data_IF_047457429742
#
_entry.id   IF_047457429742
#
_cell.length_a   1.000
_cell.length_b   1.000
_cell.length_c   1.000
_cell.angle_alpha   90.00
_cell.angle_beta   90.00
_cell.angle_gamma   90.00
#
_symmetry.space_group_name_H-M   'P 1'
#
loop_
_entity.id
_entity.type
_entity.pdbx_description
1 polymer ?
#
# COMPACT_ATOMS: atom_id res chain seq x y z
N UNK A 1 12.57 -0.86 5.96
CA UNK A 1 12.29 0.28 6.55
C UNK A 1 11.35 0.74 5.58
N UNK A 2 10.54 1.92 6.29
CA UNK A 2 9.14 2.25 6.11
C UNK A 2 9.45 3.30 5.00
N UNK A 3 8.32 3.23 4.20
CA UNK A 3 8.66 5.03 3.70
C UNK A 3 7.98 6.15 4.65
N UNK A 4 8.73 6.92 4.21
CA UNK A 4 8.30 8.62 5.01
C UNK A 4 7.15 9.16 4.52
N UNK A 5 6.25 9.67 4.99
CA UNK A 5 5.19 10.26 4.72
C UNK A 5 5.11 10.71 2.94
N UNK A 6 6.73 12.06 2.98
CA UNK A 6 6.62 12.67 1.97
C UNK A 6 7.01 11.49 0.63
N UNK A 7 7.32 10.39 1.22
CA UNK A 7 7.23 9.18 0.12
C UNK A 7 6.03 8.39 -0.35
N UNK A 8 5.19 8.37 0.81
CA UNK A 8 3.80 8.13 0.36
C UNK A 8 3.22 8.64 -0.87
N UNK A 9 3.34 10.34 -0.48
CA UNK A 9 2.76 11.31 -1.17
C UNK A 9 2.91 10.94 -2.54
N UNK A 10 4.35 10.49 -3.28
CA UNK A 10 4.88 10.84 -4.16
C UNK A 10 4.58 9.46 -5.38
N UNK A 11 4.59 8.67 -4.54
CA UNK A 11 3.88 7.08 -5.03
C UNK A 11 2.61 7.34 -5.93
N UNK A 12 1.63 8.39 -5.13
CA UNK A 12 0.82 8.68 -5.98
C UNK A 12 -0.76 7.75 -5.98
N UNK A 13 -0.73 7.35 -4.43
CA UNK A 13 -2.18 6.52 -4.20
C UNK A 13 -3.16 7.25 -4.22
N UNK A 14 -4.07 6.72 -4.61
CA UNK A 14 -5.48 7.51 -4.67
C UNK A 14 -5.72 7.83 -3.55
N UNK A 15 -5.56 7.36 -2.53
CA UNK A 15 -5.58 7.73 -1.33
C UNK A 15 -5.18 7.18 0.33
N UNK A 16 -4.33 8.00 1.17
CA UNK A 16 -4.36 7.17 2.26
C UNK A 16 -4.35 7.45 3.59
N UNK A 17 -4.48 6.97 4.81
CA UNK A 17 -5.08 7.71 5.75
C UNK A 17 -3.74 7.93 6.56
N UNK A 18 -4.49 7.47 8.11
CA UNK A 18 -3.11 8.49 8.82
C UNK A 18 -2.11 6.93 9.62
N UNK A 19 -1.11 6.43 9.66
CA UNK A 19 -0.21 5.54 10.41
C UNK A 19 -0.03 4.70 9.45
N UNK A 20 0.11 4.86 8.60
CA UNK A 20 0.45 3.74 7.11
C UNK A 20 1.75 3.94 7.37
N UNK A 21 2.29 2.26 7.51
CA UNK A 21 3.81 1.66 7.14
C UNK A 21 3.95 0.83 5.82
N UNK A 22 4.63 1.56 5.41
CA UNK A 22 4.76 1.10 3.86
C UNK A 22 6.09 0.64 4.07
N UNK A 23 6.78 -1.07 3.68
CA UNK A 23 8.24 -1.19 3.21
C UNK A 23 8.79 -0.45 2.26
N UNK A 24 9.46 0.19 2.13
CA UNK A 24 10.60 0.71 0.79
C UNK A 24 10.69 -0.52 0.25
N UNK A 25 10.73 -1.63 -0.18
CA UNK A 25 10.65 -2.79 -0.75
C UNK A 25 9.43 -3.43 -0.82
N UNK A 26 8.64 -2.85 -0.62
CA UNK A 26 7.11 -3.22 -1.56
C UNK A 26 7.36 -2.67 -3.21
N UNK A 27 6.34 -3.59 -4.40
CA UNK A 27 6.57 -3.29 -5.32
C UNK A 27 5.09 -2.91 -5.60
N UNK A 28 4.96 -1.22 -5.77
CA UNK A 28 3.30 -0.83 -6.69
C UNK A 28 2.85 -0.44 -7.86
N UNK A 29 2.30 -1.20 -8.47
CA UNK A 29 1.64 -1.24 -9.97
C UNK A 29 0.55 -0.56 -9.91
N UNK A 30 0.33 0.70 -10.44
CA UNK A 30 -1.48 1.27 -10.73
C UNK A 30 -1.80 1.91 -9.36
N UNK A 31 -0.89 2.87 -8.69
CA UNK A 31 -0.78 3.42 -7.30
C UNK A 31 -2.23 4.23 -7.02
N UNK A 32 -2.63 4.51 -8.26
CA UNK A 32 -3.58 6.04 -8.40
C UNK A 32 -4.89 5.16 -8.49
N UNK A 33 -5.14 3.79 -8.46
CA UNK A 33 -6.07 2.94 -8.74
C UNK A 33 -6.39 2.06 -6.79
N UNK A 34 -5.24 2.44 -5.69
CA UNK A 34 -5.04 2.12 -4.53
C UNK A 34 -5.53 2.80 -3.38
N UNK A 35 -6.30 2.46 -2.52
CA UNK A 35 -7.26 3.65 -1.47
C UNK A 35 -6.72 2.76 -0.05
N UNK A 36 -5.96 3.63 0.56
CA UNK A 36 -5.37 2.87 2.05
C UNK A 36 -6.28 3.40 3.24
N UNK A 37 -6.52 2.60 4.49
CA UNK A 37 -7.23 3.62 5.46
C UNK A 37 -6.20 3.76 6.45
N UNK A 38 -6.65 3.56 7.68
CA UNK A 38 -5.66 3.72 8.67
C UNK A 38 -5.11 2.59 9.32
N UNK A 39 -3.83 2.78 9.52
CA UNK A 39 -3.26 1.95 10.66
C UNK A 39 -2.96 1.00 9.96
N UNK A 40 -2.38 0.77 8.65
CA UNK A 40 -2.26 -0.05 7.26
C UNK A 40 -0.71 -0.38 7.48
N UNK A 41 0.06 -1.54 7.79
CA UNK A 41 1.44 -2.28 7.83
C UNK A 41 1.34 -2.85 6.51
N UNK A 42 2.31 -2.73 5.83
CA UNK A 42 2.59 -3.78 4.39
C UNK A 42 4.21 -3.83 4.39
N UNK A 43 4.54 -4.90 4.56
CA UNK A 43 6.20 -5.83 5.15
C UNK A 43 6.67 -5.50 3.78
N UNK A 44 7.79 -6.33 3.90
CA UNK A 44 9.04 -6.00 2.73
C UNK A 44 8.44 -7.49 1.75
N UNK A 45 8.98 -7.07 0.50
CA UNK A 45 8.96 -8.12 -0.41
C UNK A 45 7.27 -8.45 -0.92
N UNK A 46 6.30 -7.32 -0.73
CA UNK A 46 5.16 -7.56 -0.88
C UNK A 46 4.82 -6.80 -2.40
N UNK A 47 3.52 -7.49 -3.29
CA UNK A 47 3.33 -6.67 -4.85
C UNK A 47 1.88 -6.31 -4.64
N UNK A 48 1.84 -5.28 -4.85
CA UNK A 48 0.58 -4.57 -4.87
C UNK A 48 0.30 -3.96 -6.00
N UNK A 49 -1.07 -4.82 -6.45
CA UNK A 49 -1.11 -4.00 -8.17
C UNK A 49 -2.74 -4.40 -8.58
N UNK A 50 -3.00 -3.35 -9.35
CA UNK A 50 -4.29 -2.82 -9.57
C UNK A 50 -5.13 -2.02 -8.54
N UNK A 51 -6.60 -2.57 -8.94
CA UNK A 51 -7.70 -1.57 -8.39
C UNK A 51 -7.98 -2.21 -6.56
N UNK A 52 -7.09 -1.77 -5.76
CA UNK A 52 -7.35 -2.11 -4.03
C UNK A 52 -8.05 -1.14 -3.41
N UNK A 53 -8.76 -1.69 -2.53
CA UNK A 53 -9.53 -0.65 -1.10
C UNK A 53 -8.47 -1.55 0.07
N UNK A 54 -7.51 -1.27 0.96
CA UNK A 54 -7.38 -1.51 2.39
C UNK A 54 -7.97 -0.07 2.78
N UNK A 55 -8.63 -1.15 4.17
CA UNK A 55 -9.70 -1.13 5.12
C UNK A 55 -8.77 -0.74 5.93
N UNK A 56 -8.82 -0.60 7.41
CA UNK A 56 -8.38 0.03 8.54
C UNK A 56 -7.77 -1.25 9.53
N UNK A 57 -6.65 -1.00 9.41
CA UNK A 57 -6.19 -1.69 11.07
C UNK A 57 -5.70 -2.96 9.95
N UNK A 58 -5.31 -3.40 9.14
CA UNK A 58 -5.04 -4.29 8.15
C UNK A 58 -2.65 -4.17 8.37
N UNK A 59 -2.62 -5.72 8.16
CA UNK A 59 -1.25 -5.87 8.34
C UNK A 59 -1.16 -7.21 7.19
N UNK A 60 -0.01 -6.40 5.84
CA UNK A 60 0.26 -6.93 4.94
C UNK A 60 1.17 -8.76 5.38
N UNK A 61 1.53 -9.68 5.55
CA UNK A 61 3.13 -9.52 6.25
C UNK A 61 4.02 -10.35 4.97
N UNK A 62 5.11 -10.12 5.38
CA UNK A 62 6.24 -10.18 4.16
C UNK A 62 6.23 -10.84 2.94
N UNK A 63 6.33 -11.08 1.54
CA UNK A 63 6.32 -11.35 0.66
C UNK A 63 4.84 -11.83 -0.17
N UNK A 64 3.40 -11.09 0.32
CA UNK A 64 2.08 -11.21 -0.43
C UNK A 64 2.61 -10.76 -1.30
N UNK A 65 0.98 -11.17 -2.12
CA UNK A 65 0.88 -10.62 -3.26
C UNK A 65 -0.33 -10.21 -3.15
N UNK A 66 -0.84 -9.22 -3.77
CA UNK A 66 -1.94 -8.52 -3.78
C UNK A 66 -2.35 -7.74 -4.73
N UNK A 67 -3.49 -8.50 -5.66
CA UNK A 67 -4.00 -7.85 -6.96
C UNK A 67 -5.30 -7.66 -7.46
N UNK A 68 -5.26 -6.21 -7.13
CA UNK A 68 -6.88 -5.94 -7.29
C UNK A 68 -7.58 -6.25 -8.87
N UNK A 69 -9.29 -6.63 -8.56
CA UNK A 69 -9.81 -6.96 -9.30
C UNK A 69 -9.46 -5.72 -10.78
N UNK A 70 -9.23 -6.07 -11.82
CA UNK A 70 -9.47 -4.55 -12.58
C UNK A 70 -10.64 -4.96 -13.93
N UNK A 71 -11.10 -4.44 -13.85
CA UNK A 71 -11.76 -4.49 -15.12
C UNK A 71 -13.02 -3.38 -14.96
#
# INVERSE_FOLDING_TARGET
MFLSNNELQKIGFKSFGANVLISNKVSIYGAEFISIGDNVRIDDFCILSGKITFGNNIHIGAGSVVIGGGQ
#
